data_IF_622010655074
#
_entry.id   IF_622010655074
#
_cell.length_a   1.000
_cell.length_b   1.000
_cell.length_c   1.000
_cell.angle_alpha   90.00
_cell.angle_beta   90.00
_cell.angle_gamma   90.00
#
_symmetry.space_group_name_H-M   'P 1'
#
loop_
_entity.id
_entity.type
_entity.pdbx_description
1 polymer ?
#
# COMPACT_ATOMS: atom_id res chain seq x y z
N UNK A 1 17.55 38.44 25.92
CA UNK A 1 15.99 37.57 25.58
C UNK A 1 16.57 36.38 24.89
N UNK A 2 16.97 35.21 25.51
CA UNK A 2 16.94 34.14 24.54
C UNK A 2 16.67 32.77 24.76
N UNK A 3 16.01 33.24 26.38
CA UNK A 3 15.51 31.54 26.67
C UNK A 3 13.86 31.21 26.02
N UNK A 4 13.20 32.00 25.47
CA UNK A 4 12.35 32.03 25.14
C UNK A 4 11.66 31.30 24.05
N UNK A 5 13.03 31.29 23.26
CA UNK A 5 13.25 31.17 21.32
C UNK A 5 13.46 29.82 21.87
N UNK A 6 13.97 29.31 22.25
CA UNK A 6 14.73 28.24 22.51
C UNK A 6 13.41 26.82 23.29
N UNK A 7 12.39 27.52 24.38
CA UNK A 7 11.13 26.68 24.74
C UNK A 7 10.19 26.38 23.37
N UNK A 8 10.39 27.41 22.22
CA UNK A 8 9.09 27.28 21.62
C UNK A 8 10.12 26.09 20.54
N UNK A 9 11.63 25.97 20.40
CA UNK A 9 11.72 24.96 19.30
C UNK A 9 11.94 23.60 20.51
N UNK A 10 11.84 22.86 20.91
CA UNK A 10 11.61 21.69 21.91
C UNK A 10 9.71 21.52 21.80
N UNK A 11 8.75 22.40 21.84
CA UNK A 11 7.38 21.73 21.79
C UNK A 11 6.82 21.78 20.29
N UNK A 12 7.99 22.70 19.11
CA UNK A 12 7.93 22.04 17.71
C UNK A 12 8.31 20.53 17.32
N UNK A 13 9.63 20.00 18.20
CA UNK A 13 9.60 19.09 17.66
C UNK A 13 9.10 17.94 18.58
N UNK A 14 8.68 18.03 19.92
CA UNK A 14 7.69 17.11 20.02
C UNK A 14 6.51 16.82 19.50
N UNK A 15 5.66 17.82 19.34
CA UNK A 15 4.60 17.83 18.58
C UNK A 15 4.99 17.07 16.37
N UNK A 16 5.96 17.19 16.39
CA UNK A 16 6.06 16.20 15.28
C UNK A 16 6.36 14.67 15.35
N UNK A 17 7.23 14.46 16.26
CA UNK A 17 7.47 13.35 16.80
C UNK A 17 6.06 12.44 17.17
N UNK A 18 5.04 12.62 17.77
CA UNK A 18 3.90 12.19 18.04
C UNK A 18 3.02 11.95 17.07
N UNK A 19 3.01 13.30 15.77
CA UNK A 19 2.20 12.55 14.82
C UNK A 19 3.40 11.67 14.05
N UNK A 20 4.73 11.58 13.98
CA UNK A 20 5.48 9.89 13.15
C UNK A 20 4.81 8.84 13.98
N UNK A 21 4.70 8.78 15.53
CA UNK A 21 4.37 8.14 16.12
C UNK A 21 2.98 7.01 15.49
N UNK A 22 2.19 7.56 15.70
CA UNK A 22 0.44 8.01 15.49
C UNK A 22 0.63 6.96 13.84
N UNK A 23 1.24 7.64 12.99
CA UNK A 23 1.27 6.88 11.24
C UNK A 23 2.25 5.33 11.60
N UNK A 24 2.73 4.73 12.45
CA UNK A 24 3.47 4.09 12.98
C UNK A 24 2.92 2.79 13.55
N UNK A 25 1.93 3.37 14.49
CA UNK A 25 1.09 2.24 15.19
C UNK A 25 -0.31 1.36 14.16
N UNK A 26 -0.84 1.90 13.44
CA UNK A 26 -2.19 1.58 12.58
C UNK A 26 -1.37 0.21 11.72
N UNK A 27 0.11 -0.05 11.65
CA UNK A 27 0.19 -0.67 10.67
C UNK A 27 1.21 -2.01 10.79
N UNK A 28 0.97 -2.60 12.38
CA UNK A 28 1.63 -3.58 12.70
C UNK A 28 0.75 -4.57 13.57
N UNK A 29 -0.74 -4.45 13.13
CA UNK A 29 -1.06 -5.81 13.60
C UNK A 29 -0.01 -7.13 12.87
N UNK A 30 0.51 -7.75 13.20
CA UNK A 30 1.06 -8.92 12.69
C UNK A 30 -0.03 -10.07 12.94
N UNK A 31 -1.01 -9.73 12.47
CA UNK A 31 -2.40 -11.12 12.90
C UNK A 31 -1.55 -12.43 12.08
N UNK A 32 -0.81 -13.11 13.02
CA UNK A 32 -0.50 -14.65 12.49
C UNK A 32 -1.69 -15.88 12.68
N UNK A 33 -2.22 -15.13 11.55
CA UNK A 33 -2.89 -16.39 10.91
C UNK A 33 -2.76 -16.44 9.28
N UNK A 34 -1.16 -17.47 9.57
CA UNK A 34 -1.03 -18.06 7.74
C UNK A 34 -1.58 -18.60 7.50
N UNK A 35 -2.67 -18.54 7.24
CA UNK A 35 -4.24 -19.53 6.12
C UNK A 35 -2.83 -19.02 5.21
N UNK A 36 -2.01 -19.89 4.75
CA UNK A 36 -1.01 -20.50 3.50
C UNK A 36 -1.96 -20.78 2.34
N UNK A 37 -2.31 -19.61 1.76
CA UNK A 37 -3.51 -19.68 0.35
C UNK A 37 -2.87 -20.97 -0.56
N UNK A 38 -3.86 -22.11 -0.95
CA UNK A 38 -3.97 -23.32 -1.36
C UNK A 38 -3.03 -23.08 -2.86
N UNK A 39 -2.01 -22.77 -2.76
CA UNK A 39 -0.84 -22.07 -4.12
C UNK A 39 -1.13 -23.24 -5.23
N UNK A 40 -2.33 -23.66 -5.58
CA UNK A 40 -3.18 -24.07 -7.09
C UNK A 40 -3.72 -23.03 -7.87
N UNK A 41 -2.18 -22.42 -8.45
CA UNK A 41 -2.49 -21.78 -9.92
C UNK A 41 -4.27 -21.52 -10.24
N UNK A 42 -4.78 -20.90 -9.28
CA UNK A 42 -5.86 -19.47 -9.86
C UNK A 42 -5.96 -18.86 -10.47
N UNK A 43 -6.00 -18.74 -11.97
CA UNK A 43 -5.11 -17.72 -12.27
C UNK A 43 -6.30 -16.41 -12.04
N UNK A 44 -6.09 -15.58 -11.78
CA UNK A 44 -6.79 -14.73 -11.29
C UNK A 44 -7.01 -14.03 -12.93
N UNK A 45 -8.35 -13.57 -13.12
CA UNK A 45 -8.64 -13.12 -14.22
C UNK A 45 -8.68 -11.42 -14.42
N UNK A 46 -8.33 -10.93 -12.69
CA UNK A 46 -7.84 -9.60 -12.38
C UNK A 46 -6.34 -9.32 -12.44
N UNK A 47 -5.59 -10.35 -11.84
CA UNK A 47 -4.02 -9.67 -11.79
C UNK A 47 -3.39 -11.00 -13.29
N UNK A 48 -2.41 -10.14 -14.02
CA UNK A 48 -1.76 -11.19 -15.09
C UNK A 48 -0.43 -11.72 -13.84
N UNK A 49 -0.47 -12.86 -14.53
CA UNK A 49 0.78 -14.36 -14.05
C UNK A 49 2.18 -13.73 -13.73
N UNK A 50 2.25 -12.49 -14.62
CA UNK A 50 3.68 -12.04 -14.64
C UNK A 50 3.84 -11.48 -13.29
N UNK A 51 3.09 -11.17 -12.64
CA UNK A 51 3.03 -10.54 -11.45
C UNK A 51 2.50 -11.18 -10.48
N UNK A 52 1.30 -12.01 -10.79
CA UNK A 52 0.60 -12.52 -9.43
C UNK A 52 0.97 -14.16 -9.06
N UNK A 53 2.30 -15.02 -10.11
CA UNK A 53 3.06 -16.06 -9.79
C UNK A 53 4.14 -15.27 -8.64
N UNK A 54 4.41 -14.52 -8.53
CA UNK A 54 5.28 -14.53 -7.32
C UNK A 54 4.67 -14.25 -5.53
N UNK A 55 4.83 -15.09 -4.54
CA UNK A 55 4.62 -15.22 -3.56
C UNK A 55 4.83 -13.38 -2.87
N UNK A 56 6.21 -12.66 -3.44
CA UNK A 56 6.22 -10.93 -3.00
C UNK A 56 5.07 -10.45 -3.03
N UNK A 57 4.01 -10.33 -4.43
CA UNK A 57 2.86 -9.85 -5.09
C UNK A 57 1.94 -10.08 -4.02
N UNK A 58 1.76 -10.97 -3.43
CA UNK A 58 0.61 -11.52 -2.64
C UNK A 58 0.16 -10.49 -1.71
N UNK A 59 0.93 -10.18 -0.88
CA UNK A 59 0.66 -8.90 0.06
C UNK A 59 -0.32 -7.90 -0.06
N UNK A 60 0.62 -7.03 -1.22
CA UNK A 60 -0.06 -6.03 -2.06
C UNK A 60 -1.24 -6.02 -2.84
N UNK A 61 -1.57 -7.51 -3.60
CA UNK A 61 -2.53 -8.17 -4.51
C UNK A 61 -3.79 -8.11 -3.36
N UNK A 62 -3.37 -8.87 -2.40
CA UNK A 62 -4.62 -8.79 -1.58
C UNK A 62 -5.55 -8.15 -0.61
N UNK A 63 -4.28 -6.80 -0.39
CA UNK A 63 -4.34 -5.73 0.36
C UNK A 63 -5.31 -4.50 -0.74
N UNK A 64 -4.83 -4.40 -2.14
CA UNK A 64 -5.56 -3.76 -3.15
C UNK A 64 -6.95 -4.43 -3.27
N UNK A 65 -6.82 -6.22 -3.50
CA UNK A 65 -8.32 -6.29 -3.84
C UNK A 65 -9.20 -6.06 -2.42
N UNK A 66 -9.08 -6.21 -1.64
CA UNK A 66 -9.97 -5.74 -0.16
C UNK A 66 -10.34 -4.32 -0.63
N UNK A 67 -9.56 -3.25 -0.76
CA UNK A 67 -9.84 -1.84 -1.64
C UNK A 67 -10.86 -2.01 -2.89
N UNK A 68 -10.39 -2.98 -3.24
CA UNK A 68 -11.77 -2.63 -4.39
C UNK A 68 -12.65 -3.28 -4.47
N UNK A 69 -13.32 -3.96 -3.15
CA UNK A 69 -14.30 -4.50 -3.08
C UNK A 69 -15.66 -3.34 -2.84
N UNK A 70 -14.84 -2.03 -2.05
CA UNK A 70 -15.44 -0.65 -1.96
C UNK A 70 -15.61 0.00 -2.69
N UNK A 71 -15.63 -0.26 -4.10
CA UNK A 71 -15.24 0.89 -5.32
C UNK A 71 -16.22 -0.03 -6.41
N UNK A 72 -17.29 0.88 -6.40
CA UNK A 72 -18.50 0.34 -7.54
C UNK A 72 -18.20 0.42 -8.93
N UNK A 73 -17.21 1.58 -8.75
CA UNK A 73 -16.89 2.69 -10.31
C UNK A 73 -15.46 1.78 -11.03
N UNK A 74 -15.93 0.35 -12.16
CA UNK A 74 -15.10 -0.64 -12.77
C UNK A 74 -14.14 0.54 -13.58
N UNK A 75 -14.42 1.77 -14.00
CA UNK A 75 -13.20 2.20 -14.62
C UNK A 75 -12.41 2.39 -13.61
N UNK A 76 -12.50 2.75 -12.22
CA UNK A 76 -11.51 3.36 -11.51
C UNK A 76 -10.98 2.11 -10.92
N UNK A 77 -12.00 0.87 -10.67
CA UNK A 77 -10.94 -0.45 -10.35
C UNK A 77 -10.10 -0.68 -11.22
N UNK A 78 -10.30 -0.63 -12.86
CA UNK A 78 -9.32 -1.30 -14.02
C UNK A 78 -8.07 -0.23 -13.45
N UNK A 79 -7.98 1.37 -13.51
CA UNK A 79 -6.54 2.21 -13.41
C UNK A 79 -6.30 1.77 -12.33
N UNK A 80 -6.79 1.22 -10.95
CA UNK A 80 -5.77 1.08 -9.69
C UNK A 80 -5.19 -0.11 -9.79
N UNK A 81 -6.14 -1.56 -10.98
CA UNK A 81 -4.92 -2.29 -11.26
C UNK A 81 -3.72 -2.57 -11.94
N UNK A 82 -4.35 -1.77 -13.34
CA UNK A 82 -3.18 -1.18 -14.07
C UNK A 82 -2.06 -0.28 -13.23
N UNK A 83 -2.49 0.51 -12.62
CA UNK A 83 -1.13 1.24 -11.79
C UNK A 83 -0.52 -0.04 -10.41
N UNK A 84 -1.27 -0.49 -10.21
CA UNK A 84 -0.73 -1.94 -9.01
C UNK A 84 0.57 -2.76 -9.90
N UNK A 85 -0.15 -3.42 -11.08
CA UNK A 85 0.55 -4.18 -11.89
C UNK A 85 1.92 -3.36 -12.12
N UNK A 86 1.57 -2.35 -12.85
CA UNK A 86 3.23 -1.65 -13.35
C UNK A 86 3.86 -1.06 -12.61
N UNK A 87 3.61 -0.98 -10.90
CA UNK A 87 4.40 -1.23 -9.55
C UNK A 87 5.22 -2.61 -9.85
N UNK A 88 4.20 -3.74 -9.52
CA UNK A 88 4.54 -4.87 -9.13
C UNK A 88 5.61 -5.20 -10.25
N UNK A 89 5.56 -4.55 -11.89
CA UNK A 89 7.07 -4.74 -12.70
C UNK A 89 7.66 -3.78 -12.60
N UNK A 90 7.81 -2.84 -11.67
CA UNK A 90 9.44 -2.37 -11.65
C UNK A 90 10.11 -2.58 -10.50
N UNK A 91 9.29 -3.67 -9.66
CA UNK A 91 9.90 -4.51 -8.60
C UNK A 91 10.74 -5.93 -8.85
N UNK A 92 10.45 -5.79 -10.49
CA UNK A 92 11.02 -7.34 -10.98
C UNK A 92 12.37 -7.27 -11.52
N UNK A 93 13.44 -7.90 -11.29
CA UNK A 93 14.57 -7.86 -11.49
C UNK A 93 15.20 -9.49 -11.41
N UNK A 94 15.44 -9.81 -13.12
CA UNK A 94 16.35 -11.12 -13.13
C UNK A 94 15.31 -12.17 -13.24
N UNK A 95 13.71 -11.98 -13.55
CA UNK A 95 13.20 -13.42 -13.18
C UNK A 95 12.93 -13.02 -11.40
N UNK A 96 12.88 -12.51 -10.38
CA UNK A 96 12.47 -12.33 -9.30
C UNK A 96 12.05 -11.25 -8.92
N UNK A 97 11.12 -10.75 -8.11
CA UNK A 97 10.25 -10.22 -7.44
C UNK A 97 10.85 -9.58 -6.08
N UNK A 98 11.76 -8.53 -5.78
CA UNK A 98 11.92 -7.90 -4.97
C UNK A 98 10.97 -7.60 -3.36
N UNK A 99 10.67 -8.35 -2.60
CA UNK A 99 10.11 -8.49 -1.53
C UNK A 99 9.67 -6.79 -0.73
N UNK A 100 11.30 -6.21 -0.70
CA UNK A 100 11.06 -4.52 -0.09
C UNK A 100 10.84 -3.98 -1.00
N UNK A 101 10.65 -4.03 -2.17
CA UNK A 101 10.10 -3.28 -3.40
C UNK A 101 8.69 -3.21 -3.24
N UNK A 102 7.87 -4.34 -3.27
CA UNK A 102 6.84 -4.50 -3.08
C UNK A 102 6.23 -4.41 -1.54
N UNK A 103 6.92 -4.34 -0.58
CA UNK A 103 6.12 -3.50 0.57
C UNK A 103 5.97 -2.10 0.35
N UNK A 104 7.23 -1.72 -0.18
CA UNK A 104 7.15 0.10 -0.16
C UNK A 104 5.86 0.12 -1.11
N UNK A 105 5.71 -0.54 -2.66
CA UNK A 105 4.45 -0.33 -3.24
C UNK A 105 3.13 -0.19 -2.71
N UNK A 106 3.30 -0.99 -1.63
CA UNK A 106 1.75 -0.99 -0.65
C UNK A 106 1.30 0.80 -0.38
N UNK A 107 2.69 1.28 0.10
CA UNK A 107 1.96 2.98 0.64
C UNK A 107 1.84 3.99 -0.70
N UNK A 108 2.69 3.08 -2.12
CA UNK A 108 2.34 4.06 -3.22
C UNK A 108 0.86 3.60 -3.65
N UNK A 109 0.22 2.53 -3.49
CA UNK A 109 -1.04 1.93 -4.05
C UNK A 109 -2.41 2.46 -3.20
N UNK A 110 -1.60 2.59 -1.80
CA UNK A 110 -2.67 3.14 -0.81
C UNK A 110 -2.98 4.30 -1.02
N UNK A 111 -1.85 5.32 -1.15
CA UNK A 111 -2.25 6.82 -1.38
C UNK A 111 -2.79 6.72 -3.20
N UNK A 112 -2.79 6.48 -3.96
CA UNK A 112 -3.11 6.43 -5.42
C UNK A 112 -4.68 6.44 -4.98
N UNK A 113 -5.22 5.41 -4.63
CA UNK A 113 -6.71 4.52 -4.00
C UNK A 113 -7.52 5.69 -3.58
N UNK A 114 -6.40 6.15 -2.42
CA UNK A 114 -6.94 7.49 -1.64
C UNK A 114 -7.37 8.30 -2.64
N UNK A 115 -6.39 9.06 -3.41
CA UNK A 115 -6.49 10.77 -3.94
C UNK A 115 -8.17 9.73 -5.28
N UNK A 116 -7.75 8.86 -5.59
CA UNK A 116 -8.94 9.11 -6.53
C UNK A 116 -10.28 8.38 -5.72
N UNK A 117 -9.97 7.76 -5.24
CA UNK A 117 -11.74 8.10 -4.26
C UNK A 117 -12.56 9.52 -3.74
N UNK A 118 -10.91 10.48 -3.47
CA UNK A 118 -11.48 11.70 -2.90
C UNK A 118 -12.26 12.35 -4.27
N UNK A 119 -11.80 12.27 -5.85
CA UNK A 119 -11.91 12.55 -6.55
C UNK A 119 -13.02 11.91 -7.18
N UNK A 120 -13.35 10.96 -6.58
CA UNK A 120 -15.12 10.58 -7.34
C UNK A 120 -16.21 10.75 -6.09
N UNK A 121 -15.36 11.40 -4.84
CA UNK A 121 -16.89 11.56 -4.11
C UNK A 121 -17.25 13.19 -3.89
N UNK A 122 -16.22 13.96 -4.81
CA UNK A 122 -16.57 15.44 -4.94
C UNK A 122 -17.74 15.70 -6.32
N UNK A 123 -18.00 14.80 -7.11
CA UNK A 123 -19.09 14.89 -7.58
C UNK A 123 -20.32 13.72 -7.60
#
# INVERSE_FOLDING_TARGET
MNSVSLSLLIVCSLALAQAASWRQYEDYVESDEYVRPSWTHRHSEMWPCDVADYPAAHLLIHKVENRLDSIDNEQMRKNIVDYVVDRLRQCKTDEQMGEHCVKRSIGYAMSFISRHKRQYQQY
#
